data_IF_215347247363
#
_entry.id   IF_215347247363
#
_cell.length_a   1.000
_cell.length_b   1.000
_cell.length_c   1.000
_cell.angle_alpha   90.00
_cell.angle_beta   90.00
_cell.angle_gamma   90.00
#
_symmetry.space_group_name_H-M   'P 1'
#
loop_
_entity.id
_entity.type
_entity.pdbx_description
1 polymer ?
#
# COMPACT_ATOMS: atom_id res chain seq x y z
N UNK A 1 -0.69 -15.76 13.72
CA UNK A 1 -1.78 -14.07 13.11
C UNK A 1 -0.49 -13.38 14.22
N UNK A 2 -0.03 -12.12 13.30
CA UNK A 2 1.27 -11.72 13.51
C UNK A 2 0.89 -10.04 14.33
N UNK A 3 -0.38 -9.53 13.89
CA UNK A 3 -1.33 -8.58 14.70
C UNK A 3 -2.57 -8.85 14.87
N UNK A 4 -2.78 -8.65 16.21
CA UNK A 4 -4.73 -8.62 16.17
C UNK A 4 -4.84 -7.01 16.84
N UNK A 5 -5.77 -6.74 16.27
CA UNK A 5 -6.57 -5.48 16.49
C UNK A 5 -7.94 -5.86 16.81
N UNK A 6 -8.00 -5.40 18.22
CA UNK A 6 -9.66 -5.15 18.46
C UNK A 6 -10.50 -4.41 19.78
N UNK A 7 -11.12 -3.38 18.56
CA UNK A 7 -12.41 -2.77 19.02
C UNK A 7 -11.51 -1.26 19.36
N UNK A 8 -10.29 -1.26 18.20
CA UNK A 8 -9.66 0.29 18.51
C UNK A 8 -10.46 1.16 18.54
N UNK A 9 -9.95 2.57 19.41
CA UNK A 9 -10.56 3.58 19.76
C UNK A 9 -9.68 4.59 20.01
N UNK A 10 -9.20 5.51 18.92
CA UNK A 10 -8.35 6.84 19.49
C UNK A 10 -9.03 8.10 19.18
N UNK A 11 -8.96 8.70 20.22
CA UNK A 11 -9.48 9.85 20.25
C UNK A 11 -8.64 10.99 20.91
N UNK A 12 -8.57 12.19 20.32
CA UNK A 12 -7.71 13.53 20.60
C UNK A 12 -8.27 14.90 20.73
N UNK A 13 -8.95 15.00 22.03
CA UNK A 13 -9.82 16.04 22.33
C UNK A 13 -11.40 15.71 21.86
N UNK A 14 -11.96 16.09 21.27
CA UNK A 14 -12.87 16.10 20.28
C UNK A 14 -12.85 14.95 18.73
N UNK A 15 -11.67 15.22 18.42
CA UNK A 15 -11.63 14.37 17.30
C UNK A 15 -11.49 12.83 17.84
N UNK A 16 -12.21 12.11 16.72
CA UNK A 16 -12.03 10.53 16.92
C UNK A 16 -11.18 10.31 15.87
N UNK A 17 -10.15 9.74 16.20
CA UNK A 17 -9.24 9.47 14.68
C UNK A 17 -8.95 7.62 14.44
N UNK A 18 -9.60 7.07 15.54
CA UNK A 18 -9.79 5.48 15.00
C UNK A 18 -11.62 5.74 15.88
N UNK A 19 -12.11 4.85 15.16
CA UNK A 19 -13.19 4.67 15.72
C UNK A 19 -13.57 2.55 15.47
N UNK A 20 -13.34 2.13 16.35
CA UNK A 20 -13.94 0.85 16.70
C UNK A 20 -13.26 -0.38 15.50
N UNK A 21 -11.91 0.37 15.90
CA UNK A 21 -11.48 -1.08 14.59
C UNK A 21 -11.01 -2.02 14.81
N UNK A 22 -11.41 -3.03 14.41
CA UNK A 22 -10.76 -4.62 14.54
C UNK A 22 -10.14 -5.47 13.10
N UNK A 23 -9.40 -5.46 13.06
CA UNK A 23 -8.52 -6.58 12.01
C UNK A 23 -7.87 -6.97 12.86
N UNK A 24 -6.62 -7.98 11.80
CA UNK A 24 -5.92 -9.25 11.79
C UNK A 24 -5.09 -8.90 10.46
N UNK A 25 -3.68 -8.70 11.15
CA UNK A 25 -3.01 -8.94 9.79
C UNK A 25 -1.53 -10.09 10.39
N UNK A 26 -1.60 -11.04 9.41
CA UNK A 26 -0.80 -12.20 8.92
C UNK A 26 0.58 -12.37 8.69
N UNK A 27 1.32 -13.20 7.97
CA UNK A 27 2.23 -13.02 7.29
C UNK A 27 2.34 -12.49 5.98
N UNK A 28 3.22 -12.00 5.36
CA UNK A 28 2.55 -11.45 3.65
C UNK A 28 2.87 -9.96 3.86
N UNK A 29 2.36 -9.59 2.59
CA UNK A 29 2.27 -7.51 2.75
C UNK A 29 0.66 -7.16 2.77
N UNK A 30 0.49 -6.37 3.60
CA UNK A 30 -0.75 -5.56 3.96
C UNK A 30 -0.55 -4.39 3.46
N UNK A 31 -1.37 -3.84 2.31
CA UNK A 31 -1.68 -2.42 2.52
C UNK A 31 -2.88 -2.03 3.20
N UNK A 32 -2.68 -0.81 4.08
CA UNK A 32 -3.34 0.16 4.86
C UNK A 32 -3.56 1.70 3.96
N UNK A 33 -4.73 1.58 3.27
CA UNK A 33 -5.39 2.48 2.32
C UNK A 33 -6.08 3.71 2.86
N UNK A 34 -5.85 4.59 2.59
CA UNK A 34 -6.61 5.65 2.91
C UNK A 34 -6.52 7.27 2.36
N UNK A 35 -7.29 8.00 2.50
CA UNK A 35 -6.90 9.80 2.41
C UNK A 35 -6.36 10.20 3.69
N UNK A 36 -5.81 11.08 3.39
CA UNK A 36 -4.88 11.76 4.51
C UNK A 36 -5.65 12.31 5.73
N UNK A 37 -5.42 11.99 6.77
CA UNK A 37 -6.47 11.98 7.91
C UNK A 37 -7.43 11.17 8.38
N UNK A 38 -7.58 9.85 7.56
CA UNK A 38 -7.68 8.65 7.68
C UNK A 38 -8.14 7.35 8.56
N UNK A 39 -7.12 7.92 9.80
CA UNK A 39 -6.45 7.76 10.64
C UNK A 39 -5.56 6.46 10.48
N UNK A 40 -4.40 6.37 9.52
CA UNK A 40 -3.49 5.24 9.27
C UNK A 40 -2.20 5.20 10.04
N UNK A 41 -1.60 6.25 9.64
CA UNK A 41 -0.71 7.02 10.62
C UNK A 41 -0.76 6.50 12.30
N UNK A 42 -1.76 7.02 12.92
CA UNK A 42 -2.74 7.01 14.22
C UNK A 42 -2.77 5.39 14.34
N UNK A 43 -3.03 4.71 13.84
CA UNK A 43 -2.98 2.95 13.96
C UNK A 43 -1.66 2.64 14.07
N UNK A 44 -0.85 2.79 13.05
CA UNK A 44 0.12 2.38 12.81
C UNK A 44 1.20 3.08 14.30
N UNK A 45 1.20 3.91 14.75
CA UNK A 45 1.89 4.66 15.96
C UNK A 45 1.24 3.78 17.17
N UNK A 46 0.27 3.08 16.95
CA UNK A 46 -0.52 2.51 18.22
C UNK A 46 -0.18 0.95 17.99
N UNK A 47 0.20 0.36 17.20
CA UNK A 47 1.17 -0.96 16.69
C UNK A 47 2.28 -0.93 17.66
N UNK A 48 2.98 0.25 16.59
CA UNK A 48 4.63 0.32 17.50
C UNK A 48 4.69 0.58 19.00
N UNK A 49 3.70 1.16 19.83
CA UNK A 49 3.92 1.52 20.84
C UNK A 49 4.43 2.93 21.62
N UNK A 50 4.13 3.75 19.71
CA UNK A 50 3.83 5.07 20.08
C UNK A 50 3.45 6.15 20.86
N UNK A 51 1.84 5.67 20.74
CA UNK A 51 0.83 6.33 21.19
C UNK A 51 0.07 5.53 22.04
N UNK A 52 -0.61 5.26 23.62
CA UNK A 52 -2.04 4.55 23.91
C UNK A 52 -3.22 4.39 23.09
N UNK A 53 -3.49 3.89 22.45
CA UNK A 53 -5.39 3.63 22.66
C UNK A 53 -5.93 4.64 23.32
N UNK A 54 -7.64 4.58 23.00
CA UNK A 54 -8.19 5.26 24.06
C UNK A 54 -9.25 3.96 24.23
N UNK A 55 -9.33 3.50 23.76
CA UNK A 55 -10.04 1.65 24.18
C UNK A 55 -9.59 1.00 23.25
N UNK A 56 -9.61 -0.31 23.58
CA UNK A 56 -9.51 -1.93 23.15
C UNK A 56 -8.08 -2.01 23.11
N UNK A 57 -7.97 -3.23 22.17
CA UNK A 57 -6.47 -3.91 22.39
C UNK A 57 -5.93 -3.88 21.27
N UNK A 58 -4.28 -4.08 21.45
CA UNK A 58 -3.65 -4.15 20.12
C UNK A 58 -2.34 -5.40 20.49
N UNK A 59 -2.31 -6.47 19.64
CA UNK A 59 -1.30 -7.85 20.43
C UNK A 59 -0.18 -7.76 19.10
N UNK A 60 0.72 -7.83 19.03
CA UNK A 60 1.69 -8.33 18.40
C UNK A 60 2.65 -9.35 18.30
N UNK A 61 2.75 -10.35 17.65
CA UNK A 61 3.21 -12.26 18.34
C UNK A 61 2.54 -12.62 19.35
N UNK A 62 1.42 -11.62 19.91
CA UNK A 62 0.89 -12.34 21.31
C UNK A 62 1.51 -11.35 22.40
N UNK A 63 2.14 -10.65 22.22
CA UNK A 63 2.42 -9.48 23.03
C UNK A 63 1.76 -8.52 23.00
N UNK A 64 0.82 -7.89 23.86
CA UNK A 64 -0.05 -6.32 24.11
C UNK A 64 0.99 -5.00 24.19
N UNK A 65 0.18 -4.41 23.35
CA UNK A 65 1.00 -2.96 23.03
C UNK A 65 1.15 -2.19 24.50
N UNK A 66 0.49 -2.18 25.18
CA UNK A 66 0.29 -1.67 26.96
C UNK A 66 0.66 -2.52 27.99
N UNK A 67 1.03 -3.66 27.87
CA UNK A 67 1.31 -4.42 28.77
C UNK A 67 2.71 -4.85 28.59
N UNK A 68 3.23 -5.20 27.53
CA UNK A 68 4.50 -5.82 27.58
C UNK A 68 5.07 -5.04 25.94
N UNK A 69 4.92 -3.32 26.02
CA UNK A 69 5.88 -2.55 25.41
C UNK A 69 7.18 -2.44 24.51
N UNK A 70 8.09 -2.95 25.67
CA UNK A 70 9.40 -3.73 25.27
C UNK A 70 9.71 -4.41 24.32
N UNK A 71 8.59 -5.91 24.46
CA UNK A 71 8.51 -6.91 23.45
C UNK A 71 8.28 -6.79 22.60
N UNK A 72 7.24 -6.00 22.33
CA UNK A 72 6.51 -5.59 21.07
C UNK A 72 7.91 -4.93 19.92
N UNK A 73 8.64 -3.56 20.99
CA UNK A 73 9.46 -3.12 20.20
C UNK A 73 10.79 -3.82 19.49
N UNK A 74 11.07 -5.22 20.62
CA UNK A 74 11.65 -5.86 19.85
C UNK A 74 12.03 -6.78 18.65
N UNK A 75 10.29 -6.81 18.47
CA UNK A 75 10.02 -7.61 17.27
C UNK A 75 9.06 -7.17 15.83
N UNK A 76 8.64 -5.71 16.08
CA UNK A 76 8.41 -4.34 15.11
C UNK A 76 9.46 -3.20 14.76
N UNK A 77 9.80 -3.51 13.54
CA UNK A 77 10.50 -2.37 13.00
C UNK A 77 9.98 -1.32 12.37
N UNK A 78 9.74 -0.08 12.26
CA UNK A 78 9.37 0.66 12.18
C UNK A 78 9.68 2.01 11.46
N UNK A 79 9.01 2.04 10.52
CA UNK A 79 10.29 3.36 9.61
C UNK A 79 8.83 4.26 9.18
N UNK A 80 8.39 5.42 10.13
CA UNK A 80 7.87 6.78 9.82
C UNK A 80 7.71 7.23 8.50
N UNK A 81 6.78 7.89 8.48
CA UNK A 81 6.71 8.94 7.05
C UNK A 81 7.44 10.44 6.85
N UNK A 82 7.90 10.42 8.08
CA UNK A 82 9.29 11.62 8.57
C UNK A 82 10.06 11.15 9.03
N UNK A 83 10.80 10.22 8.71
CA UNK A 83 12.28 9.53 9.40
C UNK A 83 12.41 10.70 10.26
N UNK A 84 12.99 10.72 11.34
CA UNK A 84 14.10 11.56 12.10
C UNK A 84 15.72 11.39 12.06
N UNK A 85 16.01 11.02 11.18
CA UNK A 85 17.42 10.49 11.22
C UNK A 85 18.52 11.99 11.43
N UNK A 86 19.70 11.39 11.70
CA UNK A 86 20.67 12.64 12.77
C UNK A 86 21.45 12.55 11.57
N UNK A 87 21.13 14.07 10.72
CA UNK A 87 21.83 14.58 9.52
C UNK A 87 23.14 14.75 9.65
N UNK A 88 23.65 14.82 10.65
CA UNK A 88 25.11 15.23 10.76
C UNK A 88 25.80 14.19 10.73
N UNK A 89 25.17 12.72 11.02
CA UNK A 89 26.09 11.29 11.51
C UNK A 89 26.72 11.08 9.44
N UNK A 90 27.88 10.33 9.79
CA UNK A 90 27.78 9.16 8.41
C UNK A 90 27.04 8.10 8.73
N UNK A 91 26.05 7.57 7.17
CA UNK A 91 25.45 6.53 7.34
C UNK A 91 26.26 5.05 8.08
N UNK A 92 27.32 4.95 7.78
CA UNK A 92 27.74 3.56 8.66
C UNK A 92 27.46 4.51 10.28
N UNK A 93 28.29 5.47 10.37
CA UNK A 93 28.18 5.87 12.38
C UNK A 93 26.53 5.78 12.68
N UNK A 94 25.94 6.06 11.66
CA UNK A 94 24.30 5.86 12.33
C UNK A 94 23.84 4.48 12.67
N UNK A 95 24.42 3.43 11.49
CA UNK A 95 23.59 2.30 11.61
C UNK A 95 24.26 1.56 12.75
N UNK A 96 25.84 1.98 13.38
CA UNK A 96 26.47 1.78 14.51
C UNK A 96 25.93 2.07 15.67
N UNK A 97 25.47 2.95 15.63
CA UNK A 97 24.94 3.55 16.76
C UNK A 97 23.21 2.91 16.90
N UNK A 98 22.64 2.67 16.05
CA UNK A 98 21.11 2.07 15.85
C UNK A 98 21.12 0.67 16.24
N UNK A 99 22.13 -0.34 16.07
CA UNK A 99 22.97 -1.50 16.29
C UNK A 99 23.47 -1.71 18.39
N UNK A 100 23.69 -0.25 18.35
CA UNK A 100 23.79 -0.74 19.76
C UNK A 100 22.77 -0.08 20.40
N UNK A 101 21.56 1.00 19.98
CA UNK A 101 20.80 0.82 20.65
C UNK A 101 20.01 -0.39 20.83
N UNK A 102 19.92 -1.27 19.93
CA UNK A 102 19.61 -3.00 19.72
C UNK A 102 20.72 -3.72 20.75
N UNK A 103 21.52 -3.31 21.26
CA UNK A 103 21.99 -4.33 22.07
C UNK A 103 22.94 -5.08 21.56
N UNK A 104 23.23 -4.69 19.70
CA UNK A 104 23.93 -5.83 18.82
C UNK A 104 25.75 -5.18 18.99
N UNK A 105 26.25 -6.18 19.53
CA UNK A 105 28.07 -5.93 19.73
C UNK A 105 28.75 -6.71 19.09
N UNK A 106 29.99 -6.08 19.03
CA UNK A 106 31.41 -7.13 17.92
C UNK A 106 30.88 -7.49 17.10
N UNK A 107 31.45 -8.60 16.49
CA UNK A 107 31.40 -9.04 15.51
C UNK A 107 29.90 -9.17 14.60
N UNK A 108 29.17 -9.84 15.74
CA UNK A 108 27.79 -9.79 15.40
C UNK A 108 27.03 -8.17 14.96
N UNK A 109 27.42 -7.10 15.62
CA UNK A 109 26.70 -5.81 14.93
C UNK A 109 27.62 -5.64 13.58
N UNK A 110 29.07 -5.59 13.63
CA UNK A 110 29.64 -5.54 12.38
C UNK A 110 28.90 -6.48 11.40
N UNK A 111 28.77 -7.39 11.36
CA UNK A 111 27.89 -8.61 9.83
C UNK A 111 26.76 -7.96 9.61
N UNK A 112 25.85 -7.59 10.86
CA UNK A 112 24.72 -6.76 10.54
C UNK A 112 24.26 -5.23 9.97
N UNK A 113 25.27 -5.05 10.11
CA UNK A 113 25.74 -3.19 9.55
C UNK A 113 26.02 -3.50 7.87
N UNK A 114 26.86 -4.64 7.78
CA UNK A 114 27.21 -5.01 6.25
C UNK A 114 25.74 -5.28 5.62
N UNK A 115 25.29 -6.31 6.22
CA UNK A 115 23.69 -6.67 5.65
C UNK A 115 22.99 -6.19 5.58
N UNK A 116 23.21 -4.86 6.13
CA UNK A 116 21.92 -3.63 5.98
C UNK A 116 22.30 -2.82 5.03
N UNK A 117 23.78 -2.41 5.19
CA UNK A 117 23.92 -1.94 3.97
C UNK A 117 23.81 -2.58 2.84
N UNK A 118 24.08 -3.76 2.65
CA UNK A 118 23.70 -4.20 1.22
C UNK A 118 22.24 -4.79 0.65
N UNK A 119 21.29 -5.10 2.08
CA UNK A 119 20.57 -5.07 1.51
C UNK A 119 19.49 -3.67 1.25
N UNK A 120 19.86 -2.53 1.52
CA UNK A 120 19.68 -1.66 1.24
C UNK A 120 20.50 -0.57 0.35
N UNK A 121 20.93 -1.41 -0.56
CA UNK A 121 21.64 -0.83 -1.53
C UNK A 121 22.54 0.64 -1.13
N UNK A 122 22.84 0.89 0.30
CA UNK A 122 23.80 1.73 0.54
C UNK A 122 25.51 1.82 0.32
N UNK A 123 25.63 0.78 0.21
CA UNK A 123 27.13 0.25 -0.06
C UNK A 123 27.86 1.87 -0.65
N UNK A 124 27.55 2.38 -1.85
CA UNK A 124 28.34 4.01 -2.34
C UNK A 124 28.45 5.19 -1.22
N UNK A 125 26.89 5.09 -0.39
CA UNK A 125 27.15 5.77 -0.19
C UNK A 125 27.41 5.95 1.78
N UNK A 126 27.55 4.36 1.95
CA UNK A 126 27.99 4.43 3.35
C UNK A 126 28.93 5.29 3.78
N UNK A 127 30.11 6.09 3.57
CA UNK A 127 30.98 7.08 3.72
C UNK A 127 30.57 8.40 3.92
N UNK A 128 28.68 8.83 3.50
CA UNK A 128 28.69 9.83 3.72
C UNK A 128 27.99 10.24 4.26
N UNK A 129 27.39 11.70 4.72
CA UNK A 129 26.68 12.30 5.77
C UNK A 129 25.60 12.21 5.33
N UNK A 130 24.29 11.58 5.97
CA UNK A 130 23.05 11.57 6.23
C UNK A 130 22.49 12.83 5.29
N UNK A 131 23.05 13.74 6.11
CA UNK A 131 22.21 14.95 5.47
C UNK A 131 22.49 15.63 3.77
N UNK A 132 23.95 15.15 2.91
CA UNK A 132 24.27 15.07 2.38
C UNK A 132 23.28 14.07 1.37
N UNK A 133 22.57 13.09 1.43
CA UNK A 133 22.08 11.72 1.09
C UNK A 133 20.82 12.48 0.42
N UNK A 134 20.24 11.86 -0.92
CA UNK A 134 19.42 12.45 -1.68
C UNK A 134 17.59 11.49 -0.81
N UNK A 135 16.91 12.08 -0.91
CA UNK A 135 15.56 11.51 0.04
C UNK A 135 15.34 10.21 -0.15
N UNK A 136 15.41 9.50 -1.44
CA UNK A 136 15.30 8.17 -1.51
C UNK A 136 16.42 7.30 -0.96
N UNK A 137 18.23 7.79 -0.88
CA UNK A 137 18.98 7.24 0.51
C UNK A 137 18.98 7.39 1.50
N UNK A 138 18.24 8.47 1.68
CA UNK A 138 17.42 8.74 3.62
C UNK A 138 16.41 7.74 3.84
N UNK A 139 15.62 7.73 2.89
CA UNK A 139 14.51 6.31 3.14
C UNK A 139 15.20 5.21 3.07
N UNK A 140 15.94 4.71 2.34
CA UNK A 140 16.74 3.60 2.77
C UNK A 140 17.90 3.17 3.90
N UNK A 141 18.25 4.14 4.68
CA UNK A 141 18.89 4.23 5.46
C UNK A 141 17.90 4.27 7.03
N UNK A 142 16.56 4.86 6.51
CA UNK A 142 15.52 4.61 7.31
C UNK A 142 15.10 2.91 7.19
N UNK A 143 14.90 2.37 6.11
CA UNK A 143 14.68 0.68 6.41
C UNK A 143 15.77 0.01 6.87
N UNK A 144 16.97 0.23 6.68
CA UNK A 144 18.23 -0.48 7.22
C UNK A 144 17.87 -0.39 8.78
N UNK A 145 17.75 1.06 8.98
CA UNK A 145 17.38 1.29 10.82
C UNK A 145 16.17 0.34 11.56
N UNK A 146 15.01 0.37 10.56
CA UNK A 146 13.91 -0.13 10.64
C UNK A 146 14.37 -1.81 10.91
N UNK A 147 15.12 -2.50 10.14
CA UNK A 147 15.64 -3.56 10.10
C UNK A 147 16.66 -4.40 11.10
N UNK A 148 17.27 -3.59 11.78
CA UNK A 148 18.64 -3.97 12.33
C UNK A 148 18.89 -4.82 13.01
N UNK A 149 17.60 -5.14 14.01
CA UNK A 149 17.33 -6.05 14.72
C UNK A 149 16.83 -7.38 14.30
N UNK A 150 16.54 -7.38 13.24
CA UNK A 150 15.57 -8.15 12.76
C UNK A 150 14.24 -8.48 13.08
N UNK A 151 13.33 -7.50 12.85
CA UNK A 151 11.99 -8.15 13.29
C UNK A 151 11.40 -8.48 12.68
N UNK A 152 10.54 -9.55 13.74
CA UNK A 152 9.51 -10.18 12.61
C UNK A 152 8.37 -9.51 12.09
N UNK A 153 7.79 -8.53 12.30
CA UNK A 153 7.49 -7.56 11.91
C UNK A 153 7.79 -6.55 11.34
N UNK A 154 7.22 -5.68 10.13
CA UNK A 154 7.73 -4.40 9.61
C UNK A 154 6.58 -3.41 9.70
N UNK A 155 6.35 -1.85 9.86
CA UNK A 155 5.55 -1.01 9.97
C UNK A 155 5.92 -0.31 9.13
N UNK A 156 5.52 0.21 7.92
CA UNK A 156 5.91 1.14 6.97
C UNK A 156 4.86 2.16 6.93
N UNK A 157 5.36 3.23 7.16
CA UNK A 157 4.20 4.42 7.05
C UNK A 157 4.89 5.14 5.77
N UNK A 158 4.05 5.20 4.60
CA UNK A 158 4.53 5.70 3.34
C UNK A 158 6.13 5.75 2.64
N UNK A 159 6.71 4.74 2.68
CA UNK A 159 8.06 3.93 3.03
C UNK A 159 8.81 4.82 1.35
N UNK A 160 7.61 5.05 0.02
CA UNK A 160 8.23 5.19 -1.27
C UNK A 160 7.37 6.67 -1.46
N UNK A 161 7.25 7.42 -0.68
CA UNK A 161 7.20 8.63 -0.83
C UNK A 161 8.18 9.78 -1.41
N UNK A 162 7.51 10.57 -2.10
CA UNK A 162 8.80 11.43 -2.83
C UNK A 162 10.11 10.72 -3.51
N UNK A 163 10.19 9.41 -4.12
CA UNK A 163 11.25 8.84 -4.58
C UNK A 163 11.38 9.04 -6.28
N UNK A 164 11.80 8.93 -6.80
CA UNK A 164 12.27 8.97 -8.75
C UNK A 164 11.59 7.56 -9.10
N UNK A 165 11.15 7.23 -10.32
CA UNK A 165 10.48 6.01 -10.53
C UNK A 165 11.46 4.77 -10.46
N UNK A 166 13.11 5.06 -10.64
CA UNK A 166 14.15 4.32 -10.32
C UNK A 166 13.97 3.96 -8.78
N UNK A 167 14.16 4.44 -8.27
CA UNK A 167 14.19 4.27 -6.77
C UNK A 167 13.21 3.71 -6.03
N UNK A 168 11.89 4.13 -7.11
CA UNK A 168 10.72 3.37 -6.25
C UNK A 168 10.29 1.97 -6.76
N UNK A 169 11.23 1.78 -7.77
CA UNK A 169 11.24 -0.22 -8.24
C UNK A 169 12.12 -0.96 -7.33
N UNK A 170 13.48 -0.12 -7.15
CA UNK A 170 14.36 -0.76 -6.09
C UNK A 170 13.67 -1.07 -4.66
N UNK A 171 12.99 -0.12 -3.93
CA UNK A 171 12.48 0.01 -2.77
C UNK A 171 11.23 -1.02 -2.82
N UNK A 172 10.49 -0.96 -3.24
CA UNK A 172 9.42 -1.86 -3.76
C UNK A 172 9.73 -3.43 -3.92
N UNK A 173 11.06 -3.88 -4.60
CA UNK A 173 12.06 -4.94 -4.89
C UNK A 173 12.58 -5.41 -3.60
N UNK A 174 12.67 -4.48 -2.84
CA UNK A 174 13.19 -4.79 -0.94
C UNK A 174 12.21 -5.31 -0.39
N UNK A 175 11.04 -4.41 -0.33
CA UNK A 175 9.63 -4.53 0.71
C UNK A 175 9.34 -6.11 0.19
N UNK A 176 9.04 -6.34 -1.21
CA UNK A 176 8.73 -7.44 -2.13
C UNK A 176 9.14 -8.74 -1.06
N UNK A 177 10.49 -8.80 -1.45
CA UNK A 177 11.61 -9.96 -0.63
C UNK A 177 11.65 -9.75 0.98
N UNK A 178 11.32 -8.95 1.40
CA UNK A 178 11.07 -8.94 2.81
C UNK A 178 9.77 -9.66 3.45
N UNK A 179 8.61 -9.24 2.85
CA UNK A 179 7.23 -10.25 2.43
C UNK A 179 7.35 -11.52 2.88
N UNK A 180 8.22 -12.39 2.10
CA UNK A 180 8.74 -13.64 1.93
C UNK A 180 8.75 -13.91 2.93
N UNK A 181 9.34 -13.30 3.64
CA UNK A 181 9.57 -14.00 5.89
C UNK A 181 9.06 -13.37 7.05
N UNK A 182 8.81 -12.12 6.14
CA UNK A 182 8.41 -10.87 7.41
C UNK A 182 6.44 -10.93 7.27
N UNK A 183 6.04 -10.41 8.30
CA UNK A 183 4.64 -9.72 8.44
C UNK A 183 5.25 -8.00 7.98
N UNK A 184 4.30 -7.62 7.17
CA UNK A 184 5.08 -6.53 6.64
C UNK A 184 3.34 -5.39 6.65
N UNK A 185 2.62 -4.42 6.95
CA UNK A 185 2.16 -3.22 7.21
C UNK A 185 2.43 -2.41 6.27
N UNK A 186 2.14 -1.97 4.69
CA UNK A 186 2.47 -0.79 4.47
C UNK A 186 1.33 0.56 4.31
N UNK A 187 1.66 1.52 4.89
CA UNK A 187 0.49 2.72 4.51
C UNK A 187 0.86 2.92 3.20
N UNK A 188 0.13 3.64 2.24
CA UNK A 188 0.41 4.29 1.43
C UNK A 188 -0.69 4.98 0.75
N UNK A 189 -0.63 6.20 -0.08
CA UNK A 189 -1.83 6.21 -0.67
C UNK A 189 -1.59 6.41 -2.18
N UNK A 190 -1.14 5.68 -3.02
CA UNK A 190 -0.90 5.36 -4.11
C UNK A 190 -0.86 3.94 -4.17
N UNK A 191 -2.01 3.66 -5.20
CA UNK A 191 -2.50 2.34 -5.63
C UNK A 191 -1.72 1.61 -6.36
N UNK A 192 -1.61 1.88 -6.86
CA UNK A 192 -0.32 1.27 -8.02
C UNK A 192 0.93 0.48 -7.30
N UNK A 193 1.40 0.93 -5.84
CA UNK A 193 2.23 0.19 -5.43
C UNK A 193 1.74 -1.04 -4.38
N UNK A 194 0.13 -0.69 -4.43
CA UNK A 194 -0.15 -1.96 -3.49
C UNK A 194 -0.54 -2.90 -4.02
N UNK A 195 -1.02 -2.19 -5.35
CA UNK A 195 -1.55 -3.73 -7.01
C UNK A 195 -0.39 -4.40 -7.18
N UNK A 196 1.00 -3.49 -6.91
CA UNK A 196 2.34 -4.29 -7.55
C UNK A 196 2.76 -5.20 -6.59
N UNK A 197 3.02 -4.85 -5.08
CA UNK A 197 3.48 -5.87 -3.96
C UNK A 197 2.69 -6.41 -2.93
N UNK A 198 1.28 -5.94 -2.93
CA UNK A 198 0.39 -6.22 -1.75
C UNK A 198 -0.44 -7.60 -2.22
N UNK A 199 -0.55 -8.52 -1.29
CA UNK A 199 -1.65 -9.66 -1.43
C UNK A 199 -3.11 -8.93 -0.92
N UNK A 200 -3.34 -8.48 0.03
CA UNK A 200 -4.31 -7.72 0.81
C UNK A 200 -4.32 -6.59 1.06
N UNK A 201 -5.42 -5.71 0.97
CA UNK A 201 -5.47 -4.17 1.52
C UNK A 201 -6.46 -4.23 2.32
N UNK A 202 -6.66 -3.15 3.40
CA UNK A 202 -7.44 -2.96 4.21
C UNK A 202 -7.47 -1.24 4.03
N UNK A 203 -8.71 -0.71 3.57
CA UNK A 203 -8.82 0.81 3.16
C UNK A 203 -9.62 1.15 4.76
N UNK A 204 -9.59 2.20 5.22
CA UNK A 204 -9.74 3.12 6.27
C UNK A 204 -10.62 4.29 5.95
N UNK A 205 -11.27 4.81 6.71
CA UNK A 205 -11.61 6.12 5.90
C UNK A 205 -12.73 6.49 7.25
N UNK A 206 -12.02 7.34 7.79
CA UNK A 206 -12.76 8.60 9.16
C UNK A 206 -13.05 7.81 10.18
N UNK A 207 -11.55 6.90 10.45
CA UNK A 207 -11.23 6.21 11.30
C UNK A 207 -11.79 4.81 11.50
N UNK A 208 -12.56 4.82 10.24
CA UNK A 208 -13.30 3.12 10.60
C UNK A 208 -12.95 2.34 9.16
N UNK A 209 -13.02 1.07 9.23
CA UNK A 209 -12.30 0.04 8.38
C UNK A 209 -13.78 0.00 7.37
N UNK A 210 -13.26 0.38 5.97
CA UNK A 210 -14.76 0.51 5.16
C UNK A 210 -14.19 -0.93 4.18
N UNK A 211 -13.32 -1.56 3.95
CA UNK A 211 -12.96 -2.94 3.28
C UNK A 211 -11.65 -3.37 4.20
N UNK A 212 -11.91 -4.52 3.80
CA UNK A 212 -10.72 -5.43 4.15
C UNK A 212 -10.43 -6.66 3.32
N UNK A 213 -9.91 -7.04 2.23
CA UNK A 213 -10.03 -8.09 1.37
C UNK A 213 -8.34 -8.38 0.53
N UNK A 214 -8.46 -9.43 -0.09
CA UNK A 214 -7.49 -9.56 -1.14
C UNK A 214 -7.41 -8.54 -2.38
N UNK A 215 -6.60 -8.00 -2.93
CA UNK A 215 -6.75 -7.19 -4.27
C UNK A 215 -7.63 -7.70 -5.07
N UNK A 216 -7.31 -8.93 -5.63
CA UNK A 216 -7.82 -9.37 -6.50
C UNK A 216 -9.56 -9.24 -6.35
N UNK A 217 -9.91 -9.73 -4.80
CA UNK A 217 -11.87 -9.51 -4.47
C UNK A 217 -12.18 -7.67 -4.67
N UNK A 218 -11.13 -7.09 -4.09
CA UNK A 218 -11.29 -5.68 -4.07
C UNK A 218 -11.71 -5.15 -5.66
N UNK A 219 -11.18 -5.94 -6.87
CA UNK A 219 -11.43 -5.67 -8.04
C UNK A 219 -12.39 -5.89 -8.64
N UNK A 220 -12.97 -6.92 -7.96
CA UNK A 220 -13.97 -7.95 -8.22
C UNK A 220 -15.32 -7.31 -8.05
N UNK A 221 -15.55 -6.93 -6.63
CA UNK A 221 -16.82 -6.68 -6.19
C UNK A 221 -17.63 -5.58 -6.59
N UNK A 222 -17.01 -4.71 -7.48
CA UNK A 222 -17.72 -3.43 -8.22
C UNK A 222 -18.68 -3.99 -9.11
N UNK A 223 -19.66 -4.08 -8.84
CA UNK A 223 -20.67 -4.09 -10.11
C UNK A 223 -21.20 -3.59 -11.30
N UNK A 224 -20.07 -2.64 -11.70
CA UNK A 224 -19.28 -1.90 -12.76
C UNK A 224 -18.31 -2.85 -13.31
N UNK A 225 -17.85 -4.63 -13.35
CA UNK A 225 -16.49 -5.37 -13.69
C UNK A 225 -16.48 -5.29 -15.09
N UNK A 226 -17.42 -5.12 -15.79
CA UNK A 226 -17.71 -6.01 -17.24
C UNK A 226 -17.87 -4.48 -18.32
N UNK A 227 -17.04 -2.80 -17.93
CA UNK A 227 -16.95 -2.05 -18.36
C UNK A 227 -16.35 -2.51 -19.87
N UNK A 228 -16.45 -1.62 -21.11
CA UNK A 228 -15.74 -2.29 -22.29
C UNK A 228 -15.56 -1.22 -22.88
N UNK A 229 -13.86 -1.09 -23.53
CA UNK A 229 -13.22 0.48 -23.93
C UNK A 229 -13.30 0.04 -25.75
N UNK A 230 -13.46 0.44 -26.28
CA UNK A 230 -13.28 0.08 -27.81
C UNK A 230 -13.53 0.97 -28.52
N UNK A 231 -12.43 0.89 -29.68
CA UNK A 231 -11.62 1.72 -30.60
C UNK A 231 -12.18 1.19 -32.30
N UNK A 232 -12.89 2.17 -32.82
CA UNK A 232 -13.30 1.34 -34.27
C UNK A 232 -12.30 2.12 -35.39
N UNK A 233 -12.36 1.91 -36.21
CA UNK A 233 -11.64 2.48 -37.47
C UNK A 233 -12.22 3.45 -37.83
N UNK A 234 -13.79 3.07 -37.82
CA UNK A 234 -14.28 4.53 -38.91
C UNK A 234 -15.07 5.48 -37.43
N UNK A 235 -15.97 6.43 -37.82
CA UNK A 235 -16.59 7.06 -36.88
C UNK A 235 -17.92 6.34 -37.03
N UNK A 236 -18.11 6.01 -35.41
CA UNK A 236 -19.73 5.08 -34.86
C UNK A 236 -20.69 6.37 -33.91
N UNK A 237 -21.61 6.15 -34.46
CA UNK A 237 -22.45 7.40 -33.74
C UNK A 237 -22.74 6.69 -32.18
N UNK A 238 -23.10 7.62 -31.16
CA UNK A 238 -23.46 7.37 -30.07
C UNK A 238 -24.81 6.42 -29.80
N UNK A 239 -25.74 7.09 -30.54
CA UNK A 239 -26.94 6.42 -30.82
C UNK A 239 -26.93 4.75 -31.89
N UNK A 240 -25.89 4.78 -32.21
CA UNK A 240 -25.62 3.61 -33.24
C UNK A 240 -25.24 2.28 -31.82
N UNK A 241 -24.35 2.72 -30.84
CA UNK A 241 -23.85 2.19 -29.75
C UNK A 241 -24.65 1.66 -28.54
N UNK A 242 -25.34 2.58 -28.59
CA UNK A 242 -26.75 2.40 -27.45
C UNK A 242 -27.92 1.49 -28.12
N UNK A 243 -27.78 1.01 -29.04
CA UNK A 243 -28.37 0.35 -29.72
C UNK A 243 -28.38 -0.94 -29.86
N UNK A 244 -26.72 -1.68 -29.14
CA UNK A 244 -26.22 -2.64 -29.05
C UNK A 244 -27.15 -3.38 -27.72
N UNK A 245 -27.41 -4.68 -27.92
CA UNK A 245 -28.11 -5.85 -26.77
C UNK A 245 -27.18 -5.19 -25.85
N UNK A 246 -28.04 -5.28 -24.16
CA UNK A 246 -27.21 -5.11 -22.71
C UNK A 246 -26.25 -3.68 -22.91
N UNK A 247 -26.04 -2.99 -23.59
CA UNK A 247 -25.39 -1.57 -22.96
C UNK A 247 -26.17 -0.56 -22.54
N UNK A 248 -25.81 -0.18 -21.33
CA UNK A 248 -26.82 0.68 -20.70
C UNK A 248 -26.11 2.17 -20.78
N UNK A 249 -25.08 2.32 -20.88
CA UNK A 249 -24.33 3.77 -20.87
C UNK A 249 -23.42 3.66 -22.00
N UNK A 250 -23.58 4.38 -22.82
CA UNK A 250 -21.85 5.02 -23.60
C UNK A 250 -21.72 5.99 -23.48
N UNK A 251 -20.30 6.57 -23.41
CA UNK A 251 -19.48 7.37 -23.32
C UNK A 251 -18.44 8.08 -24.32
N UNK A 252 -18.21 8.33 -25.05
CA UNK A 252 -17.84 8.99 -25.79
C UNK A 252 -16.01 9.65 -24.82
N UNK A 253 -14.73 8.94 -25.27
CA UNK A 253 -13.52 9.34 -24.80
C UNK A 253 -12.88 10.20 -25.66
N UNK A 254 -12.46 10.24 -26.43
CA UNK A 254 -11.82 10.55 -28.14
C UNK A 254 -12.66 10.03 -29.09
N UNK A 255 -12.18 10.76 -30.36
CA UNK A 255 -12.48 10.85 -31.64
C UNK A 255 -12.66 8.97 -31.74
N UNK A 256 -13.50 8.01 -32.31
CA UNK A 256 -14.01 6.40 -31.93
C UNK A 256 -13.51 6.15 -31.42
N UNK A 257 -13.24 6.28 -29.47
CA UNK A 257 -12.94 5.37 -28.97
C UNK A 257 -14.24 6.13 -27.98
N UNK A 258 -14.71 4.59 -27.14
CA UNK A 258 -15.87 4.81 -26.38
C UNK A 258 -15.54 3.93 -25.60
N UNK A 259 -16.29 4.04 -24.18
CA UNK A 259 -16.67 3.65 -22.73
C UNK A 259 -18.17 3.02 -23.26
N UNK A 260 -18.30 1.67 -23.38
CA UNK A 260 -19.84 1.01 -22.82
C UNK A 260 -19.85 0.17 -21.50
N UNK A 261 -20.68 1.10 -20.74
CA UNK A 261 -21.10 0.27 -19.69
C UNK A 261 -22.24 -1.15 -19.46
N UNK A 262 -22.29 -1.72 -19.27
CA UNK A 262 -23.28 -2.78 -19.57
C UNK A 262 -24.71 -2.78 -18.92
N UNK A 263 -25.84 -3.21 -19.09
CA UNK A 263 -27.14 -3.02 -18.22
C UNK A 263 -26.31 -4.58 -17.42
N UNK A 264 -26.02 -4.49 -16.19
CA UNK A 264 -25.82 -5.40 -15.27
C UNK A 264 -24.03 -6.07 -15.39
N UNK A 265 -24.19 -7.44 -14.75
CA UNK A 265 -22.77 -8.00 -14.69
C UNK A 265 -22.71 -9.04 -15.88
N UNK A 266 -22.61 -8.91 -16.97
CA UNK A 266 -22.99 -8.94 -18.54
C UNK A 266 -21.66 -8.51 -18.99
N UNK A 267 -20.86 -9.78 -19.69
CA UNK A 267 -19.67 -9.30 -20.27
C UNK A 267 -20.31 -8.85 -21.84
N UNK A 268 -20.29 -8.03 -22.14
CA UNK A 268 -21.00 -7.07 -23.71
C UNK A 268 -19.96 -7.39 -24.79
N UNK A 269 -18.27 -8.05 -24.18
CA UNK A 269 -17.54 -8.57 -25.99
C UNK A 269 -18.15 -8.93 -26.69
N UNK A 270 -18.33 -10.25 -26.66
CA UNK A 270 -19.03 -11.18 -27.80
C UNK A 270 -20.43 -10.60 -28.25
N UNK A 271 -21.10 -10.13 -27.74
CA UNK A 271 -22.07 -9.18 -28.35
C UNK A 271 -22.04 -8.27 -29.48
N UNK A 272 -20.55 -7.49 -28.79
CA UNK A 272 -20.26 -6.18 -29.81
C UNK A 272 -19.09 -6.71 -30.95
N UNK A 273 -18.48 -7.32 -30.81
CA UNK A 273 -17.80 -8.05 -31.72
C UNK A 273 -18.97 -8.79 -32.84
N UNK A 274 -19.88 -9.77 -32.61
CA UNK A 274 -20.70 -10.26 -33.42
C UNK A 274 -21.18 -8.75 -34.13
N UNK A 275 -22.16 -7.88 -33.02
CA UNK A 275 -22.81 -6.58 -33.94
C UNK A 275 -21.67 -5.96 -34.96
N UNK A 276 -20.34 -5.65 -34.58
CA UNK A 276 -19.54 -4.95 -35.24
C UNK A 276 -19.72 -5.54 -36.95
N UNK A 277 -19.33 -6.80 -36.75
CA UNK A 277 -19.32 -7.92 -37.98
C UNK A 277 -20.32 -7.56 -38.70
N UNK A 278 -21.82 -7.89 -37.93
CA UNK A 278 -22.97 -7.69 -39.00
C UNK A 278 -22.93 -6.41 -39.80
N UNK A 279 -22.80 -5.11 -39.49
CA UNK A 279 -22.14 -4.19 -39.89
C UNK A 279 -21.31 -3.60 -40.71
N UNK A 280 -20.12 -4.46 -40.93
CA UNK A 280 -18.41 -4.48 -41.79
C UNK A 280 -18.00 -2.95 -40.57
N UNK A 281 -17.82 -3.17 -39.36
CA UNK A 281 -17.32 -1.93 -38.82
C UNK A 281 -16.06 -2.59 -38.26
N UNK A 282 -14.64 -2.08 -38.25
CA UNK A 282 -13.76 -2.87 -37.63
C UNK A 282 -13.42 -2.29 -36.58
N UNK A 283 -13.09 -3.18 -35.73
CA UNK A 283 -12.65 -3.11 -34.39
C UNK A 283 -11.21 -2.72 -34.44
N UNK A 284 -10.59 -1.72 -33.65
CA UNK A 284 -9.23 -2.15 -33.64
C UNK A 284 -8.86 -2.41 -32.19
N UNK A 285 -9.29 -1.81 -31.33
CA UNK A 285 -9.01 -2.32 -29.67
C UNK A 285 -10.06 -3.07 -29.28
N UNK A 286 -10.59 -3.69 -28.20
CA UNK A 286 -11.49 -4.05 -27.79
C UNK A 286 -11.12 -4.70 -26.48
N UNK A 287 -11.28 -4.25 -24.98
CA UNK A 287 -10.96 -4.33 -23.83
C UNK A 287 -11.75 -4.56 -22.82
N UNK A 288 -11.96 -5.28 -21.94
CA UNK A 288 -12.78 -4.93 -20.83
C UNK A 288 -11.65 -4.44 -19.90
N UNK A 289 -12.11 -3.20 -19.44
CA UNK A 289 -11.28 -2.15 -18.27
C UNK A 289 -11.33 -3.12 -17.25
N UNK A 290 -10.35 -3.40 -16.35
CA UNK A 290 -10.54 -4.25 -15.43
C UNK A 290 -9.75 -2.80 -14.38
N UNK A 291 -11.11 -2.81 -13.38
CA UNK A 291 -11.34 -1.53 -12.34
C UNK A 291 -10.01 -1.43 -11.74
N UNK A 292 -9.32 -0.31 -11.64
CA UNK A 292 -8.31 0.10 -10.81
C UNK A 292 -8.85 -0.32 -9.30
N UNK A 293 -7.91 -0.60 -8.11
CA UNK A 293 -7.96 -0.35 -6.74
C UNK A 293 -8.43 1.18 -6.56
N UNK A 294 -7.97 1.88 -7.49
CA UNK A 294 -8.38 3.61 -7.34
C UNK A 294 -9.49 3.59 -7.47
N UNK A 295 -10.31 3.02 -8.43
CA UNK A 295 -11.81 3.54 -8.72
C UNK A 295 -12.85 2.60 -7.44
N UNK A 296 -12.58 1.68 -7.29
CA UNK A 296 -12.93 0.64 -5.72
C UNK A 296 -13.10 1.65 -4.51
N UNK A 297 -11.36 1.94 -4.02
CA UNK A 297 -11.47 2.92 -3.09
C UNK A 297 -12.37 4.53 -3.13
N UNK A 298 -12.24 5.43 -4.48
CA UNK A 298 -12.92 6.48 -4.48
C UNK A 298 -14.47 6.17 -4.27
N UNK A 299 -14.68 4.63 -4.59
CA UNK A 299 -16.27 4.85 -3.91
C UNK A 299 -16.85 4.55 -2.66
N UNK A 300 -15.60 3.76 -2.61
CA UNK A 300 -15.38 3.39 -0.28
C UNK A 300 -15.30 4.82 0.29
N UNK A 301 -14.34 5.32 -0.45
CA UNK A 301 -14.25 6.99 0.39
C UNK A 301 -14.70 7.86 -0.09
N UNK A 302 -15.56 8.30 -0.89
CA UNK A 302 -16.93 9.48 -1.44
C UNK A 302 -17.89 9.68 -0.57
N UNK A 303 -18.40 8.68 0.37
CA UNK A 303 -19.42 8.19 1.16
C UNK A 303 -19.36 9.33 2.02
#
# INVERSE_FOLDING_TARGET
MSISINHITKQYGEQLALNDVTLTINKGIVGLLGPNGAGKSTLMKIITCFIPPTSGTVSVEGHDVMDDPMAVKRIVGYLPEHNPLYLDMYVREYLEFVAGVHQLKGEAAHKRIEAMIDETGLGLEAHKKIGALSKGYRQRVGLAQAMMHDPQVLILDEPTSGLDPNQLIDIRNLISNLGKEKTVLLSTHIMQEVEAICERAIIINKGVVVADDKIENLKQDNTMSNVVIVEFESEVSEDLLQSIPQVGRVQRVKENHWILEPQGDTDIRANLMKWSVDRSLIIKTLQKEDLSIEEAFQKLTKG
#
